data_IF_615771267314
#
_entry.id   IF_615771267314
#
_cell.length_a   1.000
_cell.length_b   1.000
_cell.length_c   1.000
_cell.angle_alpha   90.00
_cell.angle_beta   90.00
_cell.angle_gamma   90.00
#
_symmetry.space_group_name_H-M   'P 1'
#
loop_
_entity.id
_entity.type
_entity.pdbx_description
1 polymer ?
#
# COMPACT_ATOMS: atom_id res chain seq x y z
N UNK A 1 -0.20 19.08 -5.47
CA UNK A 1 -0.58 17.20 -5.23
C UNK A 1 -1.05 16.99 -3.56
N UNK A 2 -1.87 16.57 -3.14
CA UNK A 2 -2.55 16.51 -1.64
C UNK A 2 -2.21 14.95 -1.31
N UNK A 3 -1.08 14.97 -0.19
CA UNK A 3 -0.98 13.25 0.30
C UNK A 3 -1.07 13.54 1.95
N UNK A 4 -1.56 12.48 2.20
CA UNK A 4 -1.27 12.48 3.66
C UNK A 4 0.29 11.30 4.24
N UNK A 5 0.70 10.95 3.51
CA UNK A 5 2.13 10.30 4.00
C UNK A 5 3.19 10.63 2.81
N UNK A 6 4.36 10.70 3.10
CA UNK A 6 5.73 10.94 2.48
C UNK A 6 6.91 10.88 3.18
N UNK A 7 7.65 9.48 2.42
CA UNK A 7 8.78 8.87 2.99
C UNK A 7 9.82 9.98 3.24
N UNK A 8 10.92 10.52 4.80
CA UNK A 8 10.98 8.71 5.69
C UNK A 8 10.35 8.97 6.22
N UNK A 9 9.01 10.18 6.21
CA UNK A 9 7.97 9.74 7.61
C UNK A 9 6.60 9.01 6.88
N UNK A 10 5.47 8.51 8.13
CA UNK A 10 4.66 7.87 7.53
C UNK A 10 4.86 6.74 6.32
N UNK A 11 5.37 5.65 6.23
CA UNK A 11 6.10 5.18 4.64
C UNK A 11 5.34 3.85 4.96
N UNK A 12 3.89 3.86 4.69
CA UNK A 12 3.10 3.14 4.26
C UNK A 12 3.06 2.87 2.56
N UNK A 13 2.52 1.96 2.21
CA UNK A 13 2.19 1.54 0.85
C UNK A 13 1.81 2.79 -0.04
N UNK A 14 1.05 3.60 1.03
CA UNK A 14 0.45 5.02 0.27
C UNK A 14 1.54 6.28 -0.09
N UNK A 15 2.52 6.03 1.57
CA UNK A 15 3.63 6.89 0.85
C UNK A 15 4.41 7.00 -0.20
N UNK A 16 5.09 5.51 -0.11
CA UNK A 16 6.04 5.46 -0.90
C UNK A 16 5.21 5.60 -2.71
N UNK A 17 4.08 5.15 -3.02
CA UNK A 17 3.18 5.25 -4.14
C UNK A 17 3.46 7.08 -4.49
N UNK A 18 2.92 7.61 -3.50
CA UNK A 18 3.00 9.31 -3.75
C UNK A 18 4.51 9.60 -3.81
N UNK A 19 5.29 9.25 -3.22
CA UNK A 19 7.19 9.42 -3.14
C UNK A 19 7.41 9.28 -4.86
N UNK A 20 6.94 8.17 -5.37
CA UNK A 20 7.99 7.43 -6.51
C UNK A 20 6.86 8.21 -7.55
N UNK A 21 5.44 8.25 -7.64
CA UNK A 21 4.67 9.08 -8.58
C UNK A 21 5.07 10.60 -8.60
N UNK A 22 5.72 11.38 -7.50
CA UNK A 22 5.99 12.78 -7.52
C UNK A 22 7.21 12.90 -8.05
N UNK A 23 8.04 11.50 -7.42
CA UNK A 23 9.91 12.00 -8.39
C UNK A 23 9.37 11.54 -10.31
N UNK A 24 8.47 10.44 -10.27
CA UNK A 24 8.50 10.26 -11.71
C UNK A 24 7.68 11.67 -12.72
N UNK A 25 6.67 12.14 -12.09
CA UNK A 25 6.17 13.07 -12.98
C UNK A 25 7.20 14.27 -13.07
N UNK A 26 8.01 15.01 -11.78
CA UNK A 26 8.35 15.82 -12.20
C UNK A 26 9.69 15.59 -12.82
N UNK A 27 10.45 14.34 -13.45
CA UNK A 27 11.14 13.74 -14.51
C UNK A 27 10.51 14.13 -15.43
N UNK A 28 9.22 13.74 -15.84
CA UNK A 28 8.55 14.16 -16.89
C UNK A 28 8.28 15.49 -17.06
N UNK A 29 9.04 16.48 -15.99
CA UNK A 29 8.72 18.22 -15.76
C UNK A 29 7.62 18.79 -15.63
N UNK A 30 6.90 18.22 -14.70
CA UNK A 30 5.79 18.48 -13.60
C UNK A 30 6.64 19.13 -12.96
N UNK A 31 5.94 20.44 -12.50
CA UNK A 31 6.40 21.23 -11.19
C UNK A 31 5.53 20.93 -10.17
N UNK A 32 5.42 20.57 -9.19
CA UNK A 32 5.05 19.84 -7.81
C UNK A 32 4.71 20.63 -6.96
N UNK A 33 3.71 20.96 -6.57
CA UNK A 33 3.42 21.68 -4.34
C UNK A 33 2.68 20.33 -4.02
N UNK A 34 3.57 20.03 -3.15
CA UNK A 34 3.00 18.55 -2.42
C UNK A 34 3.09 19.21 -0.45
N UNK A 35 1.76 18.54 -0.58
CA UNK A 35 1.16 19.33 0.88
C UNK A 35 1.63 18.10 1.63
N UNK A 36 1.53 18.04 2.63
CA UNK A 36 1.87 16.74 3.86
C UNK A 36 0.70 17.44 5.26
N UNK A 37 0.01 16.58 6.43
CA UNK A 37 -0.62 17.19 7.50
C UNK A 37 0.17 17.91 8.24
N UNK A 38 1.88 17.29 8.42
CA UNK A 38 2.84 17.49 9.59
C UNK A 38 3.89 17.45 8.57
N UNK A 39 4.92 18.31 9.78
CA UNK A 39 6.23 19.43 9.90
C UNK A 39 7.58 18.36 10.18
N UNK A 40 8.14 18.22 8.64
CA UNK A 40 9.28 16.86 8.90
C UNK A 40 10.86 17.23 8.02
N UNK A 41 11.40 17.67 8.33
CA UNK A 41 12.62 17.41 7.04
C UNK A 41 12.22 15.96 5.56
N UNK A 42 12.34 16.93 4.75
CA UNK A 42 12.51 15.66 3.58
C UNK A 42 13.73 15.80 2.99
N UNK A 43 14.73 15.08 3.31
CA UNK A 43 15.64 15.41 3.12
C UNK A 43 16.57 15.27 1.50
N UNK A 44 15.69 13.67 0.92
CA UNK A 44 15.72 13.32 0.17
C UNK A 44 14.83 13.64 -1.42
N UNK A 45 14.55 14.70 -0.87
CA UNK A 45 12.87 15.40 -1.74
C UNK A 45 13.63 16.69 -2.23
N UNK A 46 14.17 16.72 -3.27
CA UNK A 46 14.69 17.68 -4.43
C UNK A 46 14.05 18.07 -5.68
N UNK A 47 13.59 17.56 -6.22
CA UNK A 47 12.58 17.46 -6.94
C UNK A 47 10.88 17.98 -7.36
N UNK A 48 10.63 18.71 -6.10
CA UNK A 48 9.27 18.89 -5.68
C UNK A 48 9.50 19.89 -4.45
N UNK A 49 8.54 20.64 -4.70
CA UNK A 49 8.26 21.76 -3.33
C UNK A 49 7.03 20.67 -2.12
N UNK A 50 7.76 20.92 -0.97
CA UNK A 50 6.90 20.29 0.46
C UNK A 50 6.06 21.16 0.97
N UNK A 51 5.10 20.57 1.12
CA UNK A 51 4.03 21.92 2.13
C UNK A 51 3.74 21.54 3.96
N UNK A 52 4.04 21.86 4.73
CA UNK A 52 3.72 21.36 6.23
C UNK A 52 1.70 22.03 6.22
N UNK A 53 1.19 21.38 6.11
CA UNK A 53 -0.11 21.81 6.80
C UNK A 53 -0.45 22.28 7.76
N UNK A 54 0.39 21.68 8.88
CA UNK A 54 0.71 21.89 10.48
C UNK A 54 1.90 21.55 11.15
N UNK A 55 2.14 22.30 12.11
CA UNK A 55 3.41 22.25 13.01
C UNK A 55 3.48 20.95 13.52
N UNK A 56 2.80 20.10 13.74
CA UNK A 56 2.46 18.32 13.94
C UNK A 56 4.04 18.11 13.66
N UNK A 57 4.64 17.35 14.46
CA UNK A 57 5.50 16.32 13.98
C UNK A 57 4.53 15.07 13.27
N UNK A 58 5.24 14.30 12.75
CA UNK A 58 5.11 12.58 12.28
C UNK A 58 4.07 12.44 12.96
N UNK A 59 2.69 12.08 11.83
CA UNK A 59 1.30 11.69 12.59
C UNK A 59 1.02 10.16 13.04
N UNK A 60 2.26 9.15 12.44
CA UNK A 60 2.63 8.23 13.15
C UNK A 60 2.93 7.75 14.65
N UNK A 61 2.79 8.86 15.37
CA UNK A 61 3.13 9.03 16.55
C UNK A 61 1.84 9.40 17.39
N UNK A 62 0.58 9.77 17.01
CA UNK A 62 -0.53 10.00 16.93
C UNK A 62 -1.38 9.10 16.77
N UNK A 63 -1.19 7.70 16.60
CA UNK A 63 -2.12 6.72 15.75
C UNK A 63 -3.00 7.09 14.62
N UNK A 64 -2.58 8.31 13.50
CA UNK A 64 -3.64 9.18 13.11
C UNK A 64 -2.98 8.72 11.68
N UNK A 65 -2.22 7.63 10.85
CA UNK A 65 -1.87 7.16 9.97
C UNK A 65 -3.09 6.99 8.92
N UNK A 66 -2.77 7.12 7.45
CA UNK A 66 -4.11 6.96 6.58
C UNK A 66 -5.14 5.75 6.94
N UNK A 67 -4.43 4.66 7.92
CA UNK A 67 -5.13 2.91 8.50
C UNK A 67 -6.47 3.52 9.27
N UNK A 68 -5.58 4.49 10.37
CA UNK A 68 -6.21 4.51 11.65
C UNK A 68 -7.71 5.25 11.50
N UNK A 69 -8.53 4.30 10.62
CA UNK A 69 -9.88 4.49 10.60
C UNK A 69 -10.56 4.41 11.75
N UNK A 70 -10.05 3.61 12.65
CA UNK A 70 -10.97 3.30 13.65
C UNK A 70 -10.61 3.84 14.70
N UNK A 71 -9.69 5.32 14.72
CA UNK A 71 -9.71 6.10 16.13
C UNK A 71 -10.87 7.31 15.43
N UNK A 72 -11.75 7.21 14.74
CA UNK A 72 -12.57 8.21 14.50
C UNK A 72 -14.36 8.04 14.86
N UNK A 73 -14.26 6.80 15.60
CA UNK A 73 -15.70 6.47 15.83
C UNK A 73 -16.09 6.55 17.46
N UNK A 74 -15.45 7.19 18.34
CA UNK A 74 -16.00 7.17 19.54
C UNK A 74 -15.65 8.62 20.13
N UNK A 75 -16.63 8.87 20.11
CA UNK A 75 -16.84 10.39 20.82
C UNK A 75 -17.36 11.77 20.35
N UNK A 76 -18.62 12.13 20.92
CA UNK A 76 -18.33 13.82 20.10
C UNK A 76 -17.09 14.65 21.05
N UNK A 77 -16.28 14.92 19.70
CA UNK A 77 -15.31 15.75 20.37
C UNK A 77 -15.44 16.84 21.03
N UNK A 78 -15.26 17.43 22.42
CA UNK A 78 -14.96 18.53 22.73
C UNK A 78 -14.39 19.69 21.83
N UNK A 79 -15.09 21.18 21.74
CA UNK A 79 -14.04 22.53 21.52
C UNK A 79 -12.59 22.10 21.70
N UNK A 80 -12.67 21.60 22.84
CA UNK A 80 -10.60 21.62 23.89
C UNK A 80 -10.05 20.98 22.61
N UNK A 81 -11.15 19.66 22.39
CA UNK A 81 -9.62 18.68 21.53
C UNK A 81 -9.87 18.86 19.93
N UNK A 82 -10.66 19.76 19.73
CA UNK A 82 -10.33 20.37 18.07
C UNK A 82 -9.07 21.21 18.25
N UNK A 83 -9.14 21.60 19.39
CA UNK A 83 -7.85 22.70 19.39
C UNK A 83 -6.42 22.17 20.03
N UNK A 84 -6.21 20.92 20.54
CA UNK A 84 -4.77 20.13 20.54
C UNK A 84 -4.67 19.35 19.25
N UNK A 85 -5.14 18.93 18.13
CA UNK A 85 -5.00 18.82 16.79
C UNK A 85 -4.55 17.33 17.09
N UNK A 86 -5.40 16.16 18.16
CA UNK A 86 -5.19 15.14 18.83
C UNK A 86 -6.34 13.87 17.57
N UNK A 87 -6.98 14.87 16.79
CA UNK A 87 -7.72 14.06 16.23
C UNK A 87 -7.73 14.56 14.78
N UNK A 88 -8.24 12.90 13.98
CA UNK A 88 -7.98 13.00 12.41
C UNK A 88 -8.58 13.85 11.87
N UNK A 89 -10.28 14.30 12.28
CA UNK A 89 -10.96 15.16 11.44
C UNK A 89 -10.58 16.58 11.83
N UNK A 90 -9.92 17.06 13.18
CA UNK A 90 -9.30 18.34 13.16
C UNK A 90 -7.97 18.81 12.38
N UNK A 91 -7.24 17.48 11.99
CA UNK A 91 -6.02 17.73 11.02
C UNK A 91 -6.52 18.10 9.79
N UNK A 92 -7.46 17.26 9.28
CA UNK A 92 -7.96 17.15 7.99
C UNK A 92 -8.46 18.71 8.23
N UNK A 93 -9.20 19.07 8.54
CA UNK A 93 -9.83 20.34 8.66
C UNK A 93 -8.73 21.64 8.12
N UNK A 94 -7.56 21.40 8.97
CA UNK A 94 -6.25 22.32 8.99
C UNK A 94 -5.73 22.25 7.86
N UNK A 95 -5.51 20.86 7.14
CA UNK A 95 -5.43 20.78 5.91
C UNK A 95 -5.82 21.52 4.90
N UNK A 96 -7.39 21.45 4.99
CA UNK A 96 -8.41 21.54 4.33
C UNK A 96 -7.78 23.83 3.90
N UNK A 97 -7.71 24.60 4.90
CA UNK A 97 -7.95 25.87 5.38
C UNK A 97 -6.16 26.20 4.86
N UNK A 98 -4.97 24.86 5.28
CA UNK A 98 -3.85 25.51 5.15
C UNK A 98 -3.97 25.76 3.24
N UNK A 99 -4.56 24.82 2.68
CA UNK A 99 -4.78 24.89 0.83
C UNK A 99 -5.51 26.01 0.51
N UNK A 100 -6.21 25.82 1.02
CA UNK A 100 -7.01 27.23 0.94
C UNK A 100 -6.26 28.29 0.40
N UNK A 101 -5.38 28.91 2.33
CA UNK A 101 -4.35 29.45 2.28
C UNK A 101 -3.19 29.34 0.89
N UNK A 102 -2.97 28.41 0.57
CA UNK A 102 -1.72 28.28 -0.42
C UNK A 102 -2.26 28.33 -1.89
N UNK A 103 -3.34 28.53 -1.86
CA UNK A 103 -3.76 28.36 -3.81
C UNK A 103 -4.06 30.58 -3.65
N UNK A 104 -4.69 30.85 -2.22
CA UNK A 104 -4.71 32.43 -2.12
C UNK A 104 -3.67 33.46 -2.51
N UNK A 105 -2.39 32.17 -2.59
CA UNK A 105 -0.89 33.19 -2.65
C UNK A 105 0.07 32.30 -3.81
N UNK A 106 -0.68 31.68 -4.50
CA UNK A 106 -0.45 31.13 -5.92
C UNK A 106 -0.85 31.26 -7.19
N UNK A 107 0.16 31.00 -7.86
CA UNK A 107 -0.34 30.73 -9.71
C UNK A 107 -1.20 30.24 -9.78
N UNK A 108 -1.67 30.15 -10.88
CA UNK A 108 -2.91 28.74 -11.35
C UNK A 108 -1.92 27.66 -11.51
N UNK A 109 -2.88 26.46 -11.22
CA UNK A 109 -2.80 25.30 -11.08
C UNK A 109 -3.29 24.62 -11.92
N UNK A 110 -2.42 23.84 -12.82
CA UNK A 110 -2.83 22.94 -14.30
C UNK A 110 -3.92 22.03 -13.54
N UNK A 111 -3.25 21.13 -12.77
CA UNK A 111 -4.61 20.08 -12.32
C UNK A 111 -4.21 19.85 -10.44
N UNK A 112 -5.07 19.88 -9.83
CA UNK A 112 -5.00 19.25 -8.81
C UNK A 112 -5.34 17.73 -8.39
N UNK A 113 -4.49 17.14 -8.00
CA UNK A 113 -4.46 15.86 -7.82
C UNK A 113 -4.26 15.15 -6.13
N UNK A 114 -5.41 14.61 -5.57
CA UNK A 114 -5.88 14.21 -4.42
C UNK A 114 -6.12 12.57 -4.00
N UNK A 115 -4.85 12.01 -3.46
CA UNK A 115 -4.37 10.93 -2.92
C UNK A 115 -5.60 10.21 -1.54
N UNK A 116 -6.41 9.49 -1.88
CA UNK A 116 -7.10 8.92 -0.76
C UNK A 116 -8.27 9.46 0.19
N UNK A 117 -8.78 9.47 0.76
CA UNK A 117 -10.44 9.90 1.23
C UNK A 117 -9.62 10.90 2.46
N UNK A 118 -8.43 10.83 2.85
CA UNK A 118 -7.63 12.25 3.59
C UNK A 118 -7.45 13.44 3.55
N UNK A 119 -7.48 13.52 2.11
CA UNK A 119 -6.87 14.47 1.10
C UNK A 119 -8.38 15.19 0.39
N UNK A 120 -9.23 13.65 0.29
CA UNK A 120 -10.46 14.64 -0.53
C UNK A 120 -10.90 15.61 -0.67
N UNK A 121 -11.68 16.39 0.61
CA UNK A 121 -12.02 17.62 0.97
C UNK A 121 -11.07 18.65 0.57
N UNK A 122 -9.84 18.51 1.04
CA UNK A 122 -9.19 19.56 0.49
C UNK A 122 -9.15 19.88 -1.09
N UNK A 123 -9.05 18.40 -1.99
CA UNK A 123 -8.86 18.40 -3.28
C UNK A 123 -10.70 19.02 -3.80
N UNK A 124 -11.88 18.77 -3.40
CA UNK A 124 -12.38 19.32 -3.57
C UNK A 124 -12.81 21.03 -3.65
N UNK A 125 -11.97 21.30 -2.30
CA UNK A 125 -11.72 22.85 -1.77
C UNK A 125 -11.40 23.72 -2.89
N UNK A 126 -9.88 22.52 -3.15
CA UNK A 126 -9.35 23.69 -3.84
C UNK A 126 -9.97 23.61 -5.79
N UNK A 127 -10.32 22.50 -5.94
CA UNK A 127 -11.29 22.68 -7.54
C UNK A 127 -12.16 23.88 -7.90
N UNK A 128 -13.11 24.04 -6.41
CA UNK A 128 -13.99 25.19 -6.11
C UNK A 128 -13.31 26.58 -6.19
N UNK A 129 -11.94 26.48 -5.76
CA UNK A 129 -11.03 27.62 -5.59
C UNK A 129 -10.63 28.34 -7.58
N UNK A 130 -10.43 27.62 -7.76
CA UNK A 130 -8.73 27.61 -8.96
C UNK A 130 -9.92 26.88 -10.07
N UNK A 131 -10.90 26.09 -10.23
CA UNK A 131 -11.69 26.07 -11.74
C UNK A 131 -10.75 24.63 -12.16
N UNK A 132 -9.08 24.25 -11.60
CA UNK A 132 -8.46 23.65 -12.02
C UNK A 132 -9.61 21.51 -12.04
N UNK A 133 -8.85 20.87 -12.97
CA UNK A 133 -9.47 19.89 -12.51
C UNK A 133 -9.42 18.75 -11.76
N UNK A 134 -9.83 18.66 -11.11
CA UNK A 134 -10.07 17.19 -9.77
C UNK A 134 -9.57 15.75 -10.32
N UNK A 135 -8.19 15.38 -9.97
CA UNK A 135 -7.61 13.51 -10.15
C UNK A 135 -8.18 13.54 -8.87
N UNK A 136 -8.76 12.50 -8.82
CA UNK A 136 -8.51 11.58 -7.56
C UNK A 136 -7.67 10.15 -7.53
N UNK A 137 -7.06 10.09 -6.64
CA UNK A 137 -6.19 8.51 -7.14
C UNK A 137 -6.56 7.70 -5.41
N UNK A 138 -6.65 6.43 -5.83
CA UNK A 138 -7.18 5.73 -5.16
C UNK A 138 -6.38 4.29 -5.22
N UNK A 139 -5.55 5.01 -3.59
CA UNK A 139 -4.81 3.38 -3.22
C UNK A 139 -5.55 2.28 -2.57
N UNK A 140 -6.72 2.84 -1.40
CA UNK A 140 -7.49 2.18 -1.02
C UNK A 140 -8.79 2.87 -0.77
N UNK A 141 -9.74 1.75 -0.71
CA UNK A 141 -11.39 2.22 -0.26
C UNK A 141 -11.93 1.95 1.10
N UNK A 142 -12.37 2.59 1.83
CA UNK A 142 -12.84 2.15 2.95
C UNK A 142 -13.29 0.80 3.23
N UNK A 143 -13.98 -0.07 2.00
CA UNK A 143 -13.86 -1.31 2.01
C UNK A 143 -13.00 -2.18 2.14
N UNK A 144 -11.58 -1.70 1.23
CA UNK A 144 -10.20 -2.13 1.18
C UNK A 144 -10.07 -2.54 2.76
N UNK A 145 -9.52 -1.34 3.52
CA UNK A 145 -9.47 -1.10 4.61
C UNK A 145 -9.99 -2.08 5.78
N UNK A 146 -11.67 -1.78 5.43
CA UNK A 146 -12.97 -2.85 6.97
C UNK A 146 -12.05 -3.87 6.34
N UNK A 147 -12.09 -4.49 5.43
CA UNK A 147 -12.12 -6.00 5.25
C UNK A 147 -13.46 -6.29 5.02
N UNK A 148 -14.36 -5.74 5.32
CA UNK A 148 -15.99 -6.29 4.85
C UNK A 148 -16.98 -5.04 4.53
N UNK A 149 -17.98 -5.39 4.33
CA UNK A 149 -19.23 -4.37 3.52
C UNK A 149 -19.22 -3.27 4.62
N UNK A 150 -18.67 -3.15 6.17
CA UNK A 150 -19.26 -2.03 7.31
C UNK A 150 -18.16 -1.31 7.53
N UNK A 151 -17.99 -0.31 6.40
CA UNK A 151 -16.51 0.19 6.78
C UNK A 151 -17.58 1.41 7.83
N UNK A 152 -16.31 2.72 8.23
CA UNK A 152 -16.79 3.83 9.02
C UNK A 152 -17.89 4.61 7.57
N UNK A 153 -19.14 4.80 8.00
CA UNK A 153 -19.81 5.69 7.41
C UNK A 153 -19.24 7.18 7.12
N UNK A 154 -18.76 8.03 8.05
CA UNK A 154 -17.78 9.36 7.42
C UNK A 154 -16.89 8.87 6.65
N UNK A 155 -16.25 8.00 6.33
CA UNK A 155 -15.31 7.65 5.77
C UNK A 155 -15.68 7.30 3.81
N UNK A 156 -16.69 6.87 4.08
CA UNK A 156 -17.86 6.41 2.88
C UNK A 156 -18.42 7.60 2.46
N UNK A 157 -18.79 8.98 3.25
CA UNK A 157 -19.31 9.93 2.61
C UNK A 157 -18.61 10.60 2.20
N UNK A 158 -16.93 11.12 2.74
CA UNK A 158 -16.04 11.45 2.07
C UNK A 158 -15.38 11.05 0.35
N UNK A 159 -15.52 9.76 0.85
CA UNK A 159 -15.11 9.48 -0.46
C UNK A 159 -16.00 9.32 -1.78
N UNK A 160 -17.64 8.97 -1.35
CA UNK A 160 -18.17 9.41 -2.44
C UNK A 160 -18.67 10.57 -2.50
N UNK A 161 -18.33 11.75 -1.91
CA UNK A 161 -18.33 12.95 -2.46
C UNK A 161 -17.12 13.14 -3.59
N UNK A 162 -15.93 13.04 -2.77
CA UNK A 162 -14.63 12.98 -3.51
C UNK A 162 -14.40 12.44 -5.24
N UNK A 163 -15.13 11.20 -4.87
CA UNK A 163 -15.47 10.79 -6.09
C UNK A 163 -16.42 11.24 -7.45
N UNK A 164 -17.40 11.56 -6.79
CA UNK A 164 -18.52 12.72 -6.98
C UNK A 164 -17.93 13.73 -7.65
N UNK A 165 -16.94 14.45 -7.48
CA UNK A 165 -16.92 15.82 -8.37
C UNK A 165 -15.38 15.74 -8.55
N UNK A 166 -14.88 14.98 -8.67
CA UNK A 166 -13.38 14.42 -9.33
C UNK A 166 -14.26 14.36 -11.10
N UNK A 167 -12.71 15.28 -11.60
CA UNK A 167 -12.88 14.98 -12.88
C UNK A 167 -12.57 13.53 -13.28
N UNK A 168 -11.64 13.18 -13.30
CA UNK A 168 -11.02 11.74 -13.40
C UNK A 168 -10.93 11.06 -12.27
N UNK A 169 -10.87 9.75 -12.12
CA UNK A 169 -10.51 9.13 -11.02
C UNK A 169 -9.49 8.31 -11.39
N UNK A 170 -8.42 7.93 -10.39
CA UNK A 170 -7.59 6.80 -11.19
C UNK A 170 -7.32 5.46 -10.07
N UNK A 171 -7.93 4.89 -10.30
CA UNK A 171 -7.61 3.29 -9.71
C UNK A 171 -6.46 2.31 -9.59
N UNK A 172 -5.74 1.99 -8.64
CA UNK A 172 -4.66 1.12 -8.83
C UNK A 172 -4.79 -0.05 -9.08
N UNK A 173 -5.81 -0.33 -9.15
CA UNK A 173 -5.82 -1.66 -9.75
C UNK A 173 -7.77 -1.78 -10.76
N UNK A 174 -7.97 -2.96 -11.46
CA UNK A 174 -9.20 -2.87 -11.90
C UNK A 174 -10.06 -3.50 -10.75
N UNK A 175 -9.61 -4.53 -9.46
CA UNK A 175 -10.51 -4.92 -8.64
C UNK A 175 -10.87 -3.18 -8.35
N UNK A 176 -10.06 -2.69 -7.69
CA UNK A 176 -10.55 -0.78 -6.85
C UNK A 176 -11.46 -0.33 -8.30
N UNK A 177 -11.02 -0.25 -9.14
CA UNK A 177 -12.21 0.07 -10.52
C UNK A 177 -13.41 -0.28 -9.92
N UNK A 178 -13.65 -1.64 -10.27
CA UNK A 178 -14.65 -2.57 -9.80
C UNK A 178 -15.56 -2.04 -8.68
N UNK A 179 -14.70 -1.84 -7.70
CA UNK A 179 -15.37 -1.51 -5.95
C UNK A 179 -16.06 -0.14 -6.41
N UNK A 180 -15.01 0.83 -6.81
CA UNK A 180 -16.05 2.49 -7.26
C UNK A 180 -16.88 1.97 -7.60
N UNK A 181 -16.85 1.49 -8.97
CA UNK A 181 -18.35 1.13 -9.67
C UNK A 181 -18.99 0.74 -8.93
N UNK A 182 -19.19 -0.50 -8.19
CA UNK A 182 -20.05 -0.99 -7.55
C UNK A 182 -21.09 -0.46 -5.96
N UNK A 183 -19.59 -0.35 -5.10
CA UNK A 183 -20.12 0.39 -3.78
C UNK A 183 -20.15 1.77 -3.99
N UNK A 184 -19.62 2.76 -4.90
CA UNK A 184 -19.96 4.06 -4.99
C UNK A 184 -20.99 4.44 -6.19
N UNK A 185 -21.23 3.71 -6.71
CA UNK A 185 -21.85 4.28 -8.06
C UNK A 185 -21.36 4.98 -9.14
N UNK A 186 -19.94 5.07 -8.95
CA UNK A 186 -19.36 5.78 -10.56
C UNK A 186 -19.22 5.38 -11.89
N UNK A 187 -19.45 6.00 -12.31
CA UNK A 187 -19.89 6.01 -14.08
C UNK A 187 -18.08 5.05 -14.81
N UNK A 188 -18.23 4.14 -15.73
CA UNK A 188 -17.35 3.60 -15.55
C UNK A 188 -15.90 4.51 -16.50
N UNK A 189 -16.23 5.15 -17.54
CA UNK A 189 -15.80 6.15 -18.22
C UNK A 189 -14.90 7.44 -17.24
N UNK A 190 -14.89 7.66 -16.24
CA UNK A 190 -14.81 8.54 -14.92
C UNK A 190 -13.13 7.58 -14.55
N UNK A 191 -13.07 6.60 -14.22
CA UNK A 191 -12.13 5.58 -13.83
C UNK A 191 -11.36 5.56 -15.16
N UNK A 192 -9.95 5.57 -14.72
CA UNK A 192 -9.08 5.08 -15.19
C UNK A 192 -7.72 4.28 -14.49
N UNK A 193 -7.26 3.36 -14.87
CA UNK A 193 -7.18 2.08 -14.60
C UNK A 193 -4.69 2.20 -14.56
N UNK A 194 -4.24 2.84 -13.74
CA UNK A 194 -3.07 3.17 -13.47
C UNK A 194 -2.33 2.43 -12.37
N UNK A 195 -2.07 1.45 -13.05
CA UNK A 195 -0.82 0.70 -11.98
C UNK A 195 0.03 1.02 -10.94
N UNK A 196 0.79 0.37 -9.63
CA UNK A 196 1.59 0.87 -9.30
C UNK A 196 3.13 0.41 -9.92
N UNK A 197 3.77 1.01 -9.68
CA UNK A 197 5.16 0.37 -10.06
C UNK A 197 6.07 -0.04 -8.95
N UNK A 198 7.05 -0.44 -9.53
CA UNK A 198 8.37 -0.39 -8.30
C UNK A 198 10.20 0.17 -8.83
N UNK A 199 10.84 1.41 -8.11
CA UNK A 199 11.80 1.84 -8.40
C UNK A 199 12.72 0.92 -8.10
N UNK A 200 13.12 -0.39 -9.52
CA UNK A 200 14.42 -1.44 -8.75
C UNK A 200 15.94 -0.01 -8.69
N UNK A 201 16.08 0.71 -9.19
CA UNK A 201 17.15 1.57 -8.49
C UNK A 201 17.32 1.83 -6.66
N UNK A 202 16.13 2.11 -6.56
CA UNK A 202 15.67 2.39 -5.39
C UNK A 202 16.42 0.95 -4.15
N UNK A 203 15.54 -0.08 -4.91
CA UNK A 203 16.11 -1.11 -4.35
C UNK A 203 17.39 -1.56 -4.44
N UNK A 204 18.36 -1.33 -5.41
CA UNK A 204 19.65 -1.79 -5.68
C UNK A 204 20.57 -0.50 -5.20
N UNK A 205 19.99 0.20 -4.18
CA UNK A 205 21.08 1.46 -3.77
C UNK A 205 22.03 0.90 -2.84
N UNK A 206 23.06 -0.12 -3.47
CA UNK A 206 24.27 -0.62 -2.37
C UNK A 206 23.87 -1.64 -1.54
N UNK A 207 22.58 -2.11 -2.08
CA UNK A 207 21.95 -3.11 -0.78
C UNK A 207 22.94 -4.66 -0.71
N UNK A 208 23.39 -4.66 0.22
CA UNK A 208 23.53 -6.09 0.21
C UNK A 208 23.26 -7.09 1.22
N UNK A 209 22.94 -8.01 1.19
CA UNK A 209 21.53 -8.98 2.33
C UNK A 209 22.93 -9.20 2.84
N UNK A 210 22.67 -9.53 4.23
CA UNK A 210 22.95 -9.75 5.57
C UNK A 210 22.54 -11.25 6.11
N UNK A 211 23.21 -12.16 5.65
CA UNK A 211 22.40 -13.67 6.29
C UNK A 211 22.91 -13.77 7.87
N UNK A 212 23.73 -12.36 8.98
CA UNK A 212 23.22 -12.34 9.88
C UNK A 212 21.99 -11.82 11.18
N UNK A 213 21.24 -11.03 9.95
CA UNK A 213 20.09 -10.22 9.92
C UNK A 213 19.19 -11.66 10.56
N UNK A 214 18.84 -12.91 9.84
CA UNK A 214 17.79 -14.15 10.09
C UNK A 214 18.87 -14.86 10.03
N UNK A 215 20.10 -15.19 10.82
CA UNK A 215 20.74 -16.33 11.02
C UNK A 215 20.07 -17.68 11.50
N UNK A 216 19.02 -17.92 11.99
CA UNK A 216 18.78 -19.06 12.26
C UNK A 216 17.73 -19.58 10.75
N UNK A 217 17.17 -18.52 10.65
CA UNK A 217 16.93 -19.01 9.09
C UNK A 217 17.42 -19.54 7.96
N UNK A 218 18.74 -19.04 7.88
CA UNK A 218 20.02 -19.38 7.02
C UNK A 218 20.52 -20.75 7.34
N UNK A 219 20.57 -21.29 8.81
CA UNK A 219 20.80 -22.03 9.52
C UNK A 219 20.18 -23.27 8.85
N UNK A 220 18.39 -23.08 8.79
CA UNK A 220 17.40 -23.93 8.33
C UNK A 220 17.40 -23.86 7.08
N UNK A 221 17.75 -23.47 6.16
CA UNK A 221 17.91 -23.24 4.75
C UNK A 221 19.22 -24.08 4.22
N UNK A 222 20.38 -24.37 5.00
CA UNK A 222 21.18 -24.72 4.80
C UNK A 222 20.83 -26.63 4.99
N UNK A 223 20.18 -26.50 5.62
CA UNK A 223 19.50 -28.09 6.87
C UNK A 223 18.22 -28.65 5.88
N UNK A 224 18.13 -28.09 4.45
CA UNK A 224 17.29 -27.92 3.49
C UNK A 224 15.83 -28.09 3.51
N UNK A 225 15.38 -26.74 4.86
CA UNK A 225 14.15 -26.16 4.61
C UNK A 225 13.62 -25.11 3.59
N UNK A 226 12.42 -24.60 3.75
CA UNK A 226 11.92 -23.79 2.65
C UNK A 226 11.57 -22.08 3.16
N UNK A 227 12.20 -21.60 3.36
CA UNK A 227 11.58 -20.30 4.35
C UNK A 227 10.13 -19.61 3.38
N UNK A 228 8.65 -19.36 3.87
CA UNK A 228 7.91 -19.12 3.10
C UNK A 228 7.36 -17.85 3.97
N UNK A 229 7.71 -16.57 3.59
CA UNK A 229 7.80 -15.40 4.11
C UNK A 229 6.24 -14.65 4.02
N UNK A 230 5.67 -13.72 4.82
CA UNK A 230 4.65 -12.48 4.54
C UNK A 230 5.12 -11.44 5.07
N UNK A 231 5.31 -9.95 4.48
CA UNK A 231 6.06 -9.00 5.28
C UNK A 231 5.03 -7.93 5.16
N UNK A 232 3.99 -7.66 5.73
CA UNK A 232 3.27 -6.69 5.88
C UNK A 232 2.56 -6.41 7.42
N UNK A 233 1.62 -5.54 7.56
CA UNK A 233 1.02 -5.33 8.58
C UNK A 233 0.19 -6.17 9.16
N UNK A 234 -0.10 -6.57 10.48
CA UNK A 234 -0.80 -7.56 11.22
C UNK A 234 -2.52 -7.09 11.73
N UNK A 235 -3.10 -7.27 10.16
CA UNK A 235 -4.26 -6.13 10.30
C UNK A 235 -5.18 -7.58 9.65
N UNK A 236 -6.64 -7.36 9.88
CA UNK A 236 -7.80 -8.88 9.10
C UNK A 236 -7.53 -8.27 7.72
N UNK A 237 -7.20 -7.48 7.21
CA UNK A 237 -7.29 -7.12 5.87
C UNK A 237 -5.91 -7.72 5.16
N UNK A 238 -5.16 -8.14 5.77
CA UNK A 238 -3.76 -8.92 5.33
C UNK A 238 -4.21 -10.52 5.66
N UNK A 239 -5.09 -10.93 5.63
CA UNK A 239 -5.85 -12.74 6.32
C UNK A 239 -4.62 -13.74 6.66
N UNK A 240 -4.02 -13.02 7.79
CA UNK A 240 -2.61 -13.53 7.97
C UNK A 240 -2.93 -14.99 9.01
N UNK A 241 -4.90 -15.04 9.79
CA UNK A 241 -5.18 -16.29 10.05
C UNK A 241 -5.67 -17.11 9.13
N UNK A 242 -5.79 -16.97 8.04
CA UNK A 242 -5.42 -17.58 6.59
C UNK A 242 -4.20 -18.52 6.83
N UNK A 243 -3.16 -17.34 6.30
CA UNK A 243 -1.87 -18.02 6.46
C UNK A 243 -1.03 -18.80 7.36
N UNK A 244 -1.71 -18.66 8.66
CA UNK A 244 -1.32 -19.59 9.85
C UNK A 244 -2.11 -20.67 9.88
N UNK A 245 -3.17 -21.09 9.57
CA UNK A 245 -3.80 -22.36 8.92
C UNK A 245 -3.40 -22.50 8.09
N UNK A 246 -3.29 -22.07 6.83
CA UNK A 246 -2.06 -23.03 5.41
C UNK A 246 -0.96 -23.01 5.87
N UNK A 247 -0.24 -22.63 6.85
CA UNK A 247 1.48 -23.14 6.95
C UNK A 247 1.29 -24.44 8.22
N UNK A 248 -0.07 -24.75 8.98
CA UNK A 248 -0.36 -26.01 9.58
C UNK A 248 -0.34 -26.96 8.72
N UNK A 249 -1.45 -26.40 7.93
CA UNK A 249 -1.62 -28.09 6.65
C UNK A 249 -1.17 -28.52 5.79
N UNK A 250 0.16 -27.34 5.33
CA UNK A 250 1.58 -27.65 4.77
C UNK A 250 2.54 -28.21 5.62
N UNK A 251 2.42 -27.97 7.06
CA UNK A 251 3.39 -29.01 7.70
C UNK A 251 2.73 -30.13 8.24
N UNK A 252 1.73 -30.48 7.85
CA UNK A 252 1.49 -31.83 8.04
C UNK A 252 1.53 -32.82 6.36
N UNK A 253 2.03 -32.46 5.16
CA UNK A 253 2.17 -32.61 4.51
C UNK A 253 3.70 -32.67 4.04
N UNK A 254 4.25 -32.06 4.30
CA UNK A 254 6.28 -31.55 4.91
C UNK A 254 6.57 -31.23 5.89
N UNK A 255 7.74 -31.60 6.22
CA UNK A 255 7.71 -30.68 7.42
C UNK A 255 9.09 -29.77 7.51
N UNK A 256 9.53 -30.19 6.62
CA UNK A 256 10.88 -28.97 6.01
C UNK A 256 10.35 -27.03 5.18
N UNK A 257 9.41 -26.66 6.80
CA UNK A 257 8.81 -25.36 6.89
C UNK A 257 9.73 -24.45 7.82
N UNK A 258 9.83 -23.41 7.66
CA UNK A 258 9.92 -22.12 8.35
C UNK A 258 9.06 -20.74 8.04
N UNK A 259 8.30 -20.56 8.84
CA UNK A 259 7.02 -19.50 8.14
C UNK A 259 7.51 -18.29 8.84
N UNK A 260 7.87 -17.35 8.17
CA UNK A 260 8.87 -15.84 8.63
C UNK A 260 7.22 -14.60 8.77
N UNK A 261 6.46 -14.09 9.43
CA UNK A 261 6.27 -13.16 9.59
C UNK A 261 6.72 -11.47 9.92
N UNK A 262 7.01 -10.87 8.98
CA UNK A 262 7.78 -9.84 8.87
C UNK A 262 6.96 -8.59 9.04
N UNK A 263 6.56 -8.08 10.79
CA UNK A 263 5.54 -7.10 10.48
C UNK A 263 5.31 -7.30 12.19
N UNK A 264 4.20 -5.92 12.23
CA UNK A 264 3.83 -5.83 13.29
C UNK A 264 2.11 -5.26 13.05
N UNK A 265 1.05 -5.58 14.47
CA UNK A 265 0.10 -5.25 14.14
C UNK A 265 -0.83 -5.55 15.16
N UNK A 266 -2.49 -5.26 15.23
CA UNK A 266 -3.01 -5.36 16.10
C UNK A 266 -4.00 -6.98 16.51
N UNK A 267 -3.45 -8.02 15.46
CA UNK A 267 -3.46 -9.15 15.15
C UNK A 267 -2.24 -9.82 15.95
N UNK A 268 -1.54 -8.96 16.49
CA UNK A 268 -0.11 -10.06 16.70
C UNK A 268 -0.10 -11.17 18.00
N UNK A 269 -0.89 -10.93 19.05
CA UNK A 269 -1.07 -11.61 19.64
C UNK A 269 -2.11 -12.91 19.59
N UNK A 270 -3.03 -12.45 19.03
CA UNK A 270 -3.91 -13.87 18.42
C UNK A 270 -2.97 -14.64 17.15
N UNK A 271 -2.61 -13.67 16.68
CA UNK A 271 -1.62 -15.14 15.45
C UNK A 271 -0.51 -16.17 16.34
N UNK A 272 -0.04 -15.42 17.41
CA UNK A 272 1.01 -16.11 18.20
C UNK A 272 0.09 -16.88 19.06
N UNK A 273 -1.25 -17.20 19.27
CA UNK A 273 -1.85 -18.21 19.85
C UNK A 273 -2.45 -19.12 19.25
N UNK A 274 -3.06 -18.12 17.53
CA UNK A 274 -3.58 -19.30 16.65
C UNK A 274 -2.73 -20.57 16.86
N UNK A 275 -1.01 -20.30 16.21
CA UNK A 275 0.28 -20.70 15.70
C UNK A 275 0.49 -21.93 16.58
N UNK A 276 0.40 -21.45 18.24
CA UNK A 276 0.94 -22.25 19.10
C UNK A 276 -0.30 -23.32 19.03
N UNK A 277 -2.01 -23.28 18.98
CA UNK A 277 -3.10 -24.23 19.18
C UNK A 277 -3.46 -24.83 17.90
N UNK A 278 -2.48 -24.39 16.59
CA UNK A 278 -2.35 -25.74 15.68
C UNK A 278 -1.01 -26.27 15.75
N UNK A 279 -0.35 -26.21 16.53
CA UNK A 279 0.78 -27.02 16.90
C UNK A 279 1.98 -26.77 15.86
N UNK A 280 2.60 -25.72 15.62
CA UNK A 280 3.28 -24.80 14.48
C UNK A 280 4.21 -23.66 15.37
N UNK A 281 4.30 -23.53 16.51
CA UNK A 281 4.57 -22.10 17.43
C UNK A 281 6.20 -22.30 16.76
N UNK A 282 6.84 -23.75 16.79
CA UNK A 282 8.17 -23.63 16.32
C UNK A 282 9.04 -23.28 15.47
N UNK A 283 7.63 -23.56 13.98
CA UNK A 283 7.47 -23.22 12.78
C UNK A 283 7.71 -21.87 12.26
N UNK A 284 7.19 -21.05 13.54
CA UNK A 284 7.03 -19.95 12.83
C UNK A 284 7.38 -18.44 13.94
N UNK A 285 8.15 -17.70 12.89
CA UNK A 285 8.74 -16.74 13.55
C UNK A 285 8.20 -15.52 12.82
N UNK A 286 7.86 -14.75 14.21
CA UNK A 286 7.53 -13.36 14.27
C UNK A 286 8.77 -11.99 14.50
N UNK A 287 9.13 -11.43 13.46
CA UNK A 287 9.85 -10.45 13.24
C UNK A 287 9.97 -9.18 14.28
N UNK A 288 8.24 -8.77 14.67
CA UNK A 288 7.76 -7.41 14.88
C UNK A 288 8.07 -6.61 13.59
N UNK A 289 8.25 -5.22 14.00
CA UNK A 289 8.10 -4.10 12.93
C UNK A 289 9.51 -4.25 12.16
N UNK A 290 9.89 -4.29 10.91
CA UNK A 290 11.00 -4.09 10.60
C UNK A 290 11.15 -3.18 9.47
N UNK A 291 12.45 -2.48 9.47
CA UNK A 291 12.83 -1.33 8.25
C UNK A 291 13.70 -1.41 7.97
N UNK A 292 14.31 -0.54 6.53
CA UNK A 292 15.38 -0.47 5.90
C UNK A 292 15.61 -2.01 6.07
N UNK A 293 17.23 -2.23 6.06
CA UNK A 293 18.16 -3.24 6.08
C UNK A 293 17.12 -4.59 6.08
N UNK A 294 16.61 -4.87 7.73
CA UNK A 294 16.60 -5.55 7.85
C UNK A 294 14.67 -6.18 7.08
N UNK A 295 14.04 -5.51 6.91
CA UNK A 295 13.30 -5.41 6.03
C UNK A 295 13.71 -6.17 4.10
N UNK A 296 14.07 -5.55 3.92
CA UNK A 296 15.02 -6.22 2.72
C UNK A 296 15.67 -7.86 2.89
N UNK A 297 16.16 -7.81 4.11
CA UNK A 297 16.85 -9.01 4.43
C UNK A 297 15.60 -10.37 4.37
N UNK A 298 14.56 -9.69 5.33
CA UNK A 298 13.32 -10.75 5.44
C UNK A 298 13.18 -11.17 3.99
N UNK A 299 12.50 -10.39 2.49
CA UNK A 299 12.45 -11.25 1.81
C UNK A 299 13.89 -12.17 1.06
N UNK A 300 15.37 -11.51 1.32
CA UNK A 300 16.34 -12.03 0.88
C UNK A 300 16.25 -13.50 1.64
N UNK A 301 15.98 -13.96 2.87
CA UNK A 301 16.00 -15.48 3.11
C UNK A 301 15.32 -16.01 2.94
N UNK A 302 13.80 -15.46 2.40
CA UNK A 302 12.39 -15.88 1.50
C UNK A 302 13.08 -17.13 0.33
N UNK A 303 12.35 -18.04 0.27
CA UNK A 303 12.06 -18.90 -0.84
C UNK A 303 10.76 -18.77 -1.57
N UNK A 304 9.07 -18.59 -0.94
CA UNK A 304 8.37 -18.35 -1.40
C UNK A 304 7.94 -16.92 -0.63
N UNK A 305 7.01 -16.26 -1.43
CA UNK A 305 6.36 -15.03 -0.69
C UNK A 305 4.94 -15.64 -0.52
N UNK A 306 4.27 -15.45 0.42
CA UNK A 306 2.86 -15.43 0.47
C UNK A 306 1.88 -13.74 0.87
N UNK A 307 1.14 -13.44 -0.13
CA UNK A 307 0.27 -12.41 -0.01
C UNK A 307 -1.19 -13.25 0.48
N UNK A 308 -1.98 -13.26 1.78
CA UNK A 308 -2.62 -14.09 2.32
C UNK A 308 -4.17 -12.65 2.21
N UNK A 309 -3.62 -11.66 1.61
CA UNK A 309 -4.87 -10.25 1.97
C UNK A 309 -6.07 -10.64 1.30
N UNK A 310 -7.04 -10.27 2.28
CA UNK A 310 -9.02 -10.44 2.18
C UNK A 310 -9.04 -9.63 1.05
N UNK A 311 -8.84 -8.14 1.03
CA UNK A 311 -8.26 -7.37 0.11
C UNK A 311 -7.12 -6.36 -0.17
N UNK A 312 -6.37 -6.02 -1.37
CA UNK A 312 -5.58 -5.83 -1.10
C UNK A 312 -5.35 -5.07 -2.88
N UNK A 313 -5.54 -3.50 -2.72
CA UNK A 313 -5.74 -2.55 -4.00
C UNK A 313 -5.07 -3.28 -5.01
N UNK A 314 -3.63 -2.75 -4.84
CA UNK A 314 -2.28 -3.46 -5.53
C UNK A 314 -1.60 -4.33 -4.72
N UNK A 315 -0.90 -4.29 -4.09
CA UNK A 315 0.35 -4.46 -3.81
C UNK A 315 1.59 -5.00 -3.85
N UNK A 316 2.32 -3.99 -3.51
CA UNK A 316 3.88 -2.85 -3.86
C UNK A 316 4.94 -4.38 -3.01
N UNK A 317 4.73 -5.05 -2.30
CA UNK A 317 5.50 -5.96 -1.61
C UNK A 317 5.38 -7.13 -1.86
N UNK A 318 4.35 -7.37 -2.79
CA UNK A 318 4.63 -8.28 -4.04
C UNK A 318 5.58 -8.27 -5.33
N UNK A 319 5.84 -7.38 -5.60
CA UNK A 319 6.73 -6.66 -6.49
C UNK A 319 8.68 -6.63 -5.64
N UNK A 320 8.11 -6.03 -4.42
CA UNK A 320 9.46 -6.26 -3.52
C UNK A 320 9.79 -7.51 -3.65
N UNK A 321 9.39 -8.33 -3.19
CA UNK A 321 9.06 -10.20 -2.71
C UNK A 321 9.85 -10.59 -4.58
N UNK A 322 9.00 -10.60 -5.54
CA UNK A 322 9.91 -10.56 -6.64
C UNK A 322 10.96 -10.28 -7.12
N UNK A 323 11.79 -8.76 -6.60
CA UNK A 323 13.01 -8.16 -7.13
C UNK A 323 14.22 -9.32 -5.77
N UNK A 324 13.41 -9.50 -5.05
CA UNK A 324 14.19 -9.86 -3.96
C UNK A 324 14.50 -11.93 -3.97
N UNK A 325 14.29 -12.10 -5.41
CA UNK A 325 14.20 -13.76 -6.00
C UNK A 325 12.96 -14.50 -5.00
N UNK A 326 11.81 -14.34 -5.04
CA UNK A 326 10.92 -15.26 -3.89
C UNK A 326 10.04 -15.88 -5.30
N UNK A 327 9.50 -16.94 -5.30
CA UNK A 327 8.32 -17.25 -5.69
C UNK A 327 6.99 -16.81 -4.88
N UNK A 328 5.87 -16.75 -5.85
CA UNK A 328 5.00 -15.86 -5.40
C UNK A 328 3.97 -16.78 -5.58
N UNK A 329 3.02 -16.60 -4.29
CA UNK A 329 1.82 -17.20 -3.88
C UNK A 329 0.77 -15.74 -3.62
N UNK A 330 -0.16 -15.47 -4.26
CA UNK A 330 -0.62 -13.97 -4.31
C UNK A 330 -2.57 -14.02 -3.98
N UNK A 331 -3.24 -13.75 -3.24
CA UNK A 331 -4.76 -14.01 -3.40
C UNK A 331 -4.96 -13.61 -4.41
N UNK A 332 -6.52 -13.72 -5.16
CA UNK A 332 -7.15 -13.66 -6.25
C UNK A 332 -7.63 -12.12 -5.79
N UNK A 333 -7.81 -11.72 -4.88
CA UNK A 333 -8.12 -10.43 -4.21
C UNK A 333 -6.83 -9.18 -4.19
N UNK A 334 -6.15 -9.55 -4.88
CA UNK A 334 -4.92 -8.62 -4.98
C UNK A 334 -4.65 -8.31 -6.78
N UNK A 335 -4.26 -6.79 -6.62
CA UNK A 335 -4.33 -6.27 -7.39
C UNK A 335 -3.30 -6.38 -8.63
N UNK A 336 -2.27 -6.58 -7.70
CA UNK A 336 -0.83 -6.68 -8.13
C UNK A 336 -0.73 -7.94 -9.08
N UNK A 337 -2.19 -8.98 -9.17
CA UNK A 337 -1.96 -10.23 -9.74
C UNK A 337 -2.66 -9.82 -11.15
N UNK A 338 -3.16 -8.71 -11.62
CA UNK A 338 -3.21 -8.06 -12.88
C UNK A 338 -2.23 -8.16 -14.03
N UNK A 339 -1.27 -7.90 -13.40
CA UNK A 339 -0.08 -7.19 -14.09
C UNK A 339 1.29 -8.77 -13.69
N UNK A 340 1.12 -9.49 -12.78
CA UNK A 340 2.10 -10.30 -12.24
C UNK A 340 1.37 -11.62 -12.92
N UNK A 341 1.76 -12.40 -13.96
CA UNK A 341 0.91 -13.84 -14.40
C UNK A 341 1.64 -14.73 -13.95
N UNK A 342 2.93 -14.93 -14.22
CA UNK A 342 3.96 -16.40 -13.22
C UNK A 342 4.27 -16.49 -11.73
N UNK A 343 2.72 -16.09 -11.26
CA UNK A 343 2.11 -16.51 -9.82
C UNK A 343 1.19 -17.80 -9.59
N UNK A 344 1.47 -18.10 -8.27
CA UNK A 344 0.06 -19.03 -8.06
C UNK A 344 -0.90 -17.87 -7.26
N UNK A 345 -2.20 -18.30 -7.95
CA UNK A 345 -3.13 -18.13 -7.15
C UNK A 345 -4.13 -18.45 -6.69
N UNK A 346 -5.18 -18.08 -5.64
CA UNK A 346 -5.84 -18.92 -4.54
C UNK A 346 -6.81 -17.44 -4.14
N UNK A 347 -8.17 -18.09 -3.90
CA UNK A 347 -9.05 -17.61 -2.78
C UNK A 347 -8.58 -17.59 -1.37
N UNK A 348 -8.51 -16.18 -0.71
CA UNK A 348 -7.51 -15.82 0.68
C UNK A 348 -8.39 -17.18 1.71
N UNK A 349 -9.75 -17.22 1.70
CA UNK A 349 -10.36 -18.37 2.05
C UNK A 349 -9.87 -19.71 2.03
N UNK A 350 -9.38 -20.19 0.76
CA UNK A 350 -8.98 -21.61 0.27
C UNK A 350 -7.70 -22.35 1.29
N UNK A 351 -7.69 -22.06 2.46
CA UNK A 351 -6.66 -22.58 3.16
C UNK A 351 -6.21 -23.66 2.63
N UNK A 352 -6.48 -25.18 2.24
CA UNK A 352 -6.30 -26.02 1.38
C UNK A 352 -5.21 -25.79 0.03
N UNK A 353 -5.89 -24.95 -0.57
CA UNK A 353 -5.41 -24.67 -1.76
C UNK A 353 -3.91 -23.91 -1.38
N UNK A 354 -3.83 -23.00 -0.41
CA UNK A 354 -2.64 -22.41 -0.25
C UNK A 354 -1.88 -23.56 0.22
N UNK A 355 -1.88 -24.27 1.58
CA UNK A 355 -0.99 -25.10 1.44
C UNK A 355 -0.28 -26.12 0.32
N UNK A 356 -1.69 -26.52 -0.34
CA UNK A 356 -0.57 -27.13 -1.79
C UNK A 356 -0.35 -27.01 -2.63
N UNK A 357 -0.87 -25.30 -2.52
CA UNK A 357 0.36 -24.44 -3.34
C UNK A 357 1.87 -24.27 -2.92
N UNK A 358 1.92 -24.25 -1.30
CA UNK A 358 3.23 -23.57 -0.70
C UNK A 358 4.19 -25.70 -0.57
N UNK A 359 3.76 -26.50 -0.74
CA UNK A 359 4.22 -27.69 -0.75
C UNK A 359 4.97 -27.59 -1.61
N UNK A 360 3.88 -27.54 -3.07
CA UNK A 360 4.04 -28.07 -4.39
C UNK A 360 5.58 -27.23 -4.98
N UNK A 361 6.10 -25.82 -4.59
CA UNK A 361 6.97 -24.91 -4.86
C UNK A 361 7.96 -25.80 -3.67
N UNK A 362 7.84 -25.92 -2.49
CA UNK A 362 8.95 -26.60 -1.96
C UNK A 362 9.05 -28.16 -2.29
N UNK A 363 8.65 -28.59 -2.53
CA UNK A 363 8.65 -30.08 -3.04
C UNK A 363 9.26 -30.32 -4.34
N UNK A 364 9.38 -29.01 -5.19
CA UNK A 364 9.61 -29.10 -6.90
C UNK A 364 10.46 -27.32 -7.13
N UNK A 365 11.56 -28.42 -6.77
CA UNK A 365 12.84 -27.06 -7.40
C UNK A 365 12.49 -26.67 -8.70
N UNK A 366 12.36 -27.68 -9.68
CA UNK A 366 12.05 -27.04 -11.03
C UNK A 366 10.61 -25.94 -11.34
N UNK A 367 9.57 -26.31 -10.46
CA UNK A 367 8.81 -25.31 -10.18
C UNK A 367 8.87 -23.97 -9.90
N UNK A 368 9.71 -24.15 -8.37
CA UNK A 368 10.04 -22.73 -7.95
C UNK A 368 11.02 -21.95 -8.63
N UNK A 369 12.13 -22.50 -9.10
CA UNK A 369 13.15 -21.83 -10.35
C UNK A 369 11.92 -21.24 -11.84
N UNK A 370 11.13 -21.43 -12.42
CA UNK A 370 10.54 -21.64 -13.44
C UNK A 370 10.01 -20.25 -12.95
N UNK A 371 8.81 -20.15 -11.56
CA UNK A 371 8.12 -19.13 -11.18
C UNK A 371 8.87 -18.10 -10.93
N UNK A 372 10.03 -18.13 -10.08
CA UNK A 372 10.99 -17.16 -9.99
C UNK A 372 11.27 -16.18 -11.17
N UNK A 373 12.15 -16.86 -12.42
CA UNK A 373 12.90 -16.61 -13.44
C UNK A 373 11.36 -15.27 -14.59
N UNK A 374 10.05 -16.26 -14.59
CA UNK A 374 9.57 -15.68 -15.23
C UNK A 374 8.52 -14.53 -14.11
N UNK A 375 8.44 -14.63 -13.27
CA UNK A 375 7.97 -13.56 -12.31
C UNK A 375 8.79 -12.11 -12.72
N UNK A 376 10.74 -11.93 -12.46
CA UNK A 376 11.09 -11.77 -12.27
C UNK A 376 11.39 -10.77 -13.62
N UNK A 377 10.89 -11.35 -15.17
CA UNK A 377 10.75 -10.93 -16.33
C UNK A 377 9.64 -10.00 -16.60
N UNK A 378 8.12 -10.14 -15.79
CA UNK A 378 7.31 -9.36 -15.92
C UNK A 378 7.07 -8.16 -15.12
N UNK A 379 7.78 -8.47 -14.04
CA UNK A 379 7.93 -6.95 -13.25
C UNK A 379 8.87 -6.59 -13.44
N UNK A 380 10.09 -6.63 -13.98
CA UNK A 380 11.28 -5.77 -15.24
C UNK A 380 10.21 -4.74 -16.10
N UNK A 381 9.27 -5.26 -16.29
CA UNK A 381 8.47 -4.49 -17.54
C UNK A 381 7.34 -2.92 -16.72
N UNK A 382 7.22 -2.83 -15.27
CA UNK A 382 6.29 -1.91 -14.67
C UNK A 382 7.46 -0.77 -13.97
N UNK A 383 7.15 0.23 -14.79
CA UNK A 383 8.36 1.38 -14.36
C UNK A 383 7.12 2.48 -14.34
N UNK A 384 7.93 3.00 -12.97
CA UNK A 384 7.14 4.71 -12.43
C UNK A 384 7.24 5.41 -13.85
N UNK A 385 7.89 5.61 -14.96
CA UNK A 385 7.79 6.26 -16.06
C UNK A 385 7.25 6.13 -16.95
N UNK A 386 6.02 5.37 -16.53
CA UNK A 386 5.37 4.86 -17.64
C UNK A 386 3.79 5.24 -17.01
N UNK A 387 3.87 5.05 -15.23
CA UNK A 387 2.94 5.67 -14.80
C UNK A 387 2.91 7.18 -15.10
N UNK A 388 4.15 7.83 -14.99
CA UNK A 388 4.08 9.40 -15.37
C UNK A 388 3.30 9.45 -16.80
N UNK A 389 4.11 9.42 -17.60
CA UNK A 389 3.49 9.12 -18.95
C UNK A 389 1.44 9.14 -19.04
N UNK A 390 1.05 8.45 -18.51
CA UNK A 390 0.20 7.94 -18.51
C UNK A 390 -1.13 8.84 -17.56
N UNK A 391 -0.35 9.42 -16.33
CA UNK A 391 -0.84 10.37 -15.22
C UNK A 391 -1.21 11.74 -16.13
N UNK A 392 0.28 11.94 -16.57
CA UNK A 392 0.60 13.18 -17.76
C UNK A 392 -0.77 13.37 -18.27
N UNK A 393 -0.50 12.01 -19.78
CA UNK A 393 -2.48 12.23 -20.46
C UNK A 393 -3.28 12.12 -20.01
N UNK A 394 -3.51 12.07 -18.72
CA UNK A 394 -5.01 12.20 -17.89
C UNK A 394 -5.05 13.77 -17.37
N UNK A 395 -3.75 14.40 -16.74
CA UNK A 395 -3.77 15.53 -16.64
C UNK A 395 -4.82 16.32 -18.07
N UNK A 396 -3.39 16.14 -19.36
CA UNK A 396 -3.54 16.79 -20.33
C UNK A 396 -5.35 16.95 -20.93
N UNK A 397 -6.10 15.31 -21.06
CA UNK A 397 -7.47 15.37 -20.79
C UNK A 397 -8.51 15.90 -20.54
N UNK A 398 -8.12 16.21 -18.94
CA UNK A 398 -8.64 16.56 -18.09
C UNK A 398 -9.14 17.95 -18.18
N UNK A 399 -7.97 18.96 -18.39
CA UNK A 399 -7.56 20.20 -18.90
C UNK A 399 -8.77 20.97 -20.26
N UNK A 400 -8.44 19.87 -21.02
CA UNK A 400 -9.10 20.26 -22.42
C UNK A 400 -11.10 20.07 -21.87
N UNK A 401 -11.26 18.93 -20.92
CA UNK A 401 -12.49 19.32 -20.75
C UNK A 401 -13.32 20.63 -20.05
N UNK A 402 -12.27 21.25 -19.33
CA UNK A 402 -12.74 22.77 -18.57
C UNK A 402 -12.90 23.79 -19.32
N UNK A 403 -12.54 23.60 -20.42
CA UNK A 403 -12.41 24.55 -22.00
C UNK A 403 -13.28 25.01 -22.75
N UNK A 404 -14.00 23.63 -22.44
CA UNK A 404 -15.41 23.54 -23.64
C UNK A 404 -16.42 23.15 -22.88
#
# INVERSE_FOLDING_TARGET
MLGWELPPHNSGGLGVACYHISKALALAGAKIDFVVPYSAPHPQINFMKVHSATRLSPLERYGLGAYDSKSIVEGELSAADVNNLKDMRGVQKRYVEFVEQLIARSDTFDAIHAHDWLTMEAGMRAKQLTNAPLIVHVHATEFDRSGTDAGNPLVHEIEYQGLMMADRIIAVSGITKSIIMQKYGIAEDKIEVIYNAIDVADLNDGYSYDYRTYRYLEALKQEGYTIVSTVTRFTIQKGLTHFIKAAARASEKYDKFAFLLAGDGEQRDELIQLAADLGIADKVFFTGFVRGKQWRDAYSVSDVFVMSSVSEPFGLTALEAAHHDNALIISKQSGVGEVLHSIFRYDFWDVDMLADQIVGIATSQALKLSLKQNVLHEYSRISWHDVARDLMSVYDRSRQGVTA
#
